data_IF_440126940692
#
_entry.id   IF_440126940692
#
_cell.length_a   1.000
_cell.length_b   1.000
_cell.length_c   1.000
_cell.angle_alpha   90.00
_cell.angle_beta   90.00
_cell.angle_gamma   90.00
#
_symmetry.space_group_name_H-M   'P 1'
#
loop_
_entity.id
_entity.type
_entity.pdbx_description
1 polymer ?
#
# COMPACT_ATOMS: atom_id res chain seq x y z
N UNK A 1 -7.56 -11.44 -6.38
CA UNK A 1 -7.03 -11.20 -6.11
C UNK A 1 -5.69 -10.43 -5.42
N UNK A 2 -5.43 -10.05 -4.68
CA UNK A 2 -4.46 -8.74 -4.62
C UNK A 2 -3.07 -9.15 -4.67
N UNK A 3 -1.91 -9.14 -5.82
CA UNK A 3 -0.27 -9.69 -5.36
C UNK A 3 0.53 -8.58 -4.68
N UNK A 4 1.21 -8.54 -3.68
CA UNK A 4 1.73 -7.89 -2.99
C UNK A 4 4.07 -7.98 -3.29
N UNK A 5 4.17 -6.83 -3.43
CA UNK A 5 6.20 -6.74 -3.52
C UNK A 5 6.16 -6.05 -2.57
N UNK A 6 7.44 -6.53 -1.73
CA UNK A 6 8.46 -5.59 -0.76
C UNK A 6 10.04 -5.81 -0.82
N UNK A 7 10.12 -5.04 -2.23
CA UNK A 7 12.11 -4.94 -1.99
C UNK A 7 12.35 -5.06 -0.98
N UNK A 8 12.64 -4.59 -0.03
CA UNK A 8 13.28 -4.32 0.88
C UNK A 8 12.47 -4.73 2.34
N UNK A 9 12.11 -6.18 2.58
CA UNK A 9 11.39 -6.37 3.96
C UNK A 9 11.93 -6.49 4.77
N UNK A 10 11.65 -6.16 6.12
CA UNK A 10 12.43 -6.29 7.58
C UNK A 10 12.01 -7.09 8.47
N UNK A 11 12.52 -7.36 9.89
CA UNK A 11 12.38 -7.77 10.90
C UNK A 11 11.97 -6.98 11.62
N UNK A 12 10.69 -6.47 12.11
CA UNK A 12 10.58 -5.27 13.27
C UNK A 12 10.40 -5.56 14.56
N UNK A 13 11.44 -5.24 15.31
CA UNK A 13 12.07 -5.42 17.11
C UNK A 13 11.55 -4.22 17.65
N UNK A 14 10.05 -3.91 18.34
CA UNK A 14 10.02 -3.38 19.18
C UNK A 14 10.23 -3.87 20.74
N UNK A 15 11.28 -3.16 21.50
CA UNK A 15 11.73 -2.97 22.66
C UNK A 15 11.25 -2.19 23.43
N UNK A 16 10.74 -1.98 24.35
CA UNK A 16 10.23 -1.40 25.89
C UNK A 16 11.01 -1.09 26.31
N UNK A 17 11.18 0.48 26.86
CA UNK A 17 12.31 1.17 27.81
C UNK A 17 11.64 1.88 28.16
N UNK A 18 12.06 2.37 29.75
CA UNK A 18 11.90 3.18 31.08
C UNK A 18 11.72 4.66 30.00
N UNK A 19 13.32 5.07 29.91
CA UNK A 19 13.67 6.66 29.29
C UNK A 19 14.81 6.16 28.65
N UNK A 20 14.64 6.86 27.61
CA UNK A 20 16.10 6.47 26.39
C UNK A 20 16.82 7.72 26.63
N UNK A 21 17.99 7.22 27.45
CA UNK A 21 19.06 8.27 27.99
C UNK A 21 20.25 8.09 27.08
N UNK A 22 20.84 8.90 26.29
CA UNK A 22 22.04 8.81 25.59
C UNK A 22 23.09 8.18 26.52
N UNK A 23 24.13 7.18 26.08
CA UNK A 23 25.04 7.04 26.83
C UNK A 23 25.02 6.07 27.98
N UNK A 24 23.65 5.59 28.19
CA UNK A 24 23.34 4.69 29.52
C UNK A 24 23.01 3.27 28.72
N UNK A 25 23.40 2.46 29.51
CA UNK A 25 22.56 0.79 29.75
C UNK A 25 21.51 0.86 30.32
N UNK A 26 20.99 0.83 29.56
CA UNK A 26 19.28 0.56 29.45
C UNK A 26 18.54 -0.74 29.59
N UNK A 27 18.09 -1.41 30.41
CA UNK A 27 17.41 -2.74 30.78
C UNK A 27 15.80 -2.51 29.90
N UNK A 28 15.59 -3.52 29.16
CA UNK A 28 14.24 -3.10 28.38
C UNK A 28 13.96 -3.82 29.36
N UNK A 29 12.00 -3.62 28.89
CA UNK A 29 11.37 -4.14 29.66
C UNK A 29 10.88 -5.84 28.67
N UNK A 30 9.61 -5.90 27.80
CA UNK A 30 9.24 -6.64 26.69
C UNK A 30 9.94 -5.89 25.29
N UNK A 31 9.95 -7.37 24.60
CA UNK A 31 10.42 -7.12 23.20
C UNK A 31 9.72 -8.17 22.77
N UNK A 32 9.09 -7.70 21.13
CA UNK A 32 8.61 -8.26 20.59
C UNK A 32 9.12 -8.27 18.99
N UNK A 33 8.75 -8.84 18.38
CA UNK A 33 9.20 -9.12 17.02
C UNK A 33 7.88 -9.28 16.07
N UNK A 34 7.86 -8.25 14.86
CA UNK A 34 6.51 -8.46 13.88
C UNK A 34 7.35 -8.54 12.29
N UNK A 35 6.74 -9.13 11.59
CA UNK A 35 6.90 -9.10 10.60
C UNK A 35 6.81 -7.86 9.68
N UNK A 36 7.97 -7.01 8.71
CA UNK A 36 7.70 -6.12 8.64
C UNK A 36 8.07 -5.04 7.09
N UNK A 37 7.66 -4.16 6.13
CA UNK A 37 7.70 -4.08 4.61
C UNK A 37 6.23 -3.86 4.38
N UNK A 38 5.90 -2.51 3.38
CA UNK A 38 5.01 -2.05 3.24
C UNK A 38 4.22 -2.73 2.49
N UNK A 39 4.64 -3.71 1.82
CA UNK A 39 3.72 -4.59 1.22
C UNK A 39 3.12 -5.96 1.99
N UNK A 40 4.57 -6.21 2.36
CA UNK A 40 4.19 -7.32 3.58
C UNK A 40 3.15 -7.11 4.70
N UNK A 41 2.84 -5.90 4.93
CA UNK A 41 1.45 -5.28 5.81
C UNK A 41 0.13 -4.81 5.27
N UNK A 42 0.57 -4.56 3.72
CA UNK A 42 -0.45 -4.82 2.83
C UNK A 42 -1.28 -6.57 2.92
N UNK A 43 -0.32 -7.07 2.41
CA UNK A 43 -0.90 -8.65 2.87
C UNK A 43 -1.33 -8.87 3.83
N UNK A 44 -0.65 -8.52 5.14
CA UNK A 44 -1.58 -8.74 7.08
C UNK A 44 -2.49 -8.40 6.81
N UNK A 45 -2.75 -7.19 6.60
CA UNK A 45 -4.37 -6.43 6.88
C UNK A 45 -5.47 -6.75 5.82
N UNK A 46 -4.87 -7.36 5.00
CA UNK A 46 -5.81 -8.33 3.56
C UNK A 46 -6.37 -9.33 4.61
N UNK A 47 -5.27 -10.29 4.99
CA UNK A 47 -5.38 -11.54 5.62
C UNK A 47 -6.57 -11.44 6.70
N UNK A 48 -6.21 -10.39 7.50
CA UNK A 48 -6.98 -9.93 9.00
C UNK A 48 -8.28 -9.72 8.20
N UNK A 49 -8.60 -9.60 7.41
CA UNK A 49 -10.19 -9.44 6.69
C UNK A 49 -11.04 -9.91 5.61
N UNK A 50 -9.78 -11.04 5.56
CA UNK A 50 -10.37 -12.39 4.73
C UNK A 50 -10.59 -12.53 3.16
N UNK A 51 -9.56 -11.11 2.67
CA UNK A 51 -9.53 -10.43 1.87
C UNK A 51 -8.25 -11.54 1.37
N UNK A 52 -8.43 -12.16 -0.17
CA UNK A 52 -7.28 -13.14 -0.54
C UNK A 52 -6.04 -12.32 -1.71
N UNK A 53 -5.07 -12.53 -0.93
CA UNK A 53 -3.99 -11.85 -1.05
C UNK A 53 -2.07 -12.94 -1.31
N UNK A 54 -1.54 -12.54 -2.14
CA UNK A 54 -0.43 -13.09 -1.81
C UNK A 54 0.56 -12.34 -1.86
N UNK A 55 1.99 -12.54 -0.80
CA UNK A 55 3.05 -11.79 -0.34
C UNK A 55 4.09 -12.26 -1.40
N UNK A 56 4.96 -11.67 -2.40
CA UNK A 56 6.21 -11.96 -2.64
C UNK A 56 7.40 -11.22 -1.74
N UNK A 57 8.25 -12.03 -1.57
CA UNK A 57 8.99 -11.69 -0.38
C UNK A 57 10.39 -12.43 -0.66
N UNK A 58 11.41 -10.92 -0.76
CA UNK A 58 12.76 -11.78 -0.77
C UNK A 58 13.35 -11.69 0.46
N UNK A 59 14.07 -13.13 0.69
CA UNK A 59 14.48 -13.51 1.88
C UNK A 59 16.19 -13.93 2.08
N UNK A 60 16.77 -13.26 3.18
CA UNK A 60 18.17 -14.08 3.03
C UNK A 60 18.46 -13.64 4.49
N UNK A 61 19.50 -14.76 5.16
CA UNK A 61 20.11 -14.98 6.37
C UNK A 61 19.19 -15.56 7.94
N UNK A 62 19.25 -15.41 8.66
CA UNK A 62 18.41 -15.79 9.91
C UNK A 62 16.99 -14.96 9.97
N UNK A 63 17.37 -13.53 10.00
CA UNK A 63 15.91 -12.84 10.09
C UNK A 63 15.17 -12.83 9.04
N UNK A 64 15.82 -13.45 7.73
CA UNK A 64 14.55 -13.59 6.42
C UNK A 64 13.64 -15.09 6.83
N UNK A 65 14.48 -15.65 7.61
CA UNK A 65 14.25 -17.28 8.39
C UNK A 65 12.72 -16.77 8.94
N UNK A 66 13.42 -16.37 9.77
CA UNK A 66 12.51 -15.62 10.83
C UNK A 66 11.39 -15.17 10.45
N UNK A 67 11.53 -14.04 9.89
CA UNK A 67 10.47 -13.45 9.38
C UNK A 67 9.13 -13.94 8.08
N UNK A 68 9.92 -14.96 7.73
CA UNK A 68 9.03 -16.41 6.65
C UNK A 68 8.35 -17.05 7.57
N UNK A 69 9.36 -17.24 8.68
CA UNK A 69 8.71 -18.46 9.59
C UNK A 69 7.28 -17.31 10.92
N UNK A 70 7.80 -16.16 10.82
CA UNK A 70 5.74 -15.25 11.53
C UNK A 70 4.96 -15.54 10.64
N UNK A 71 5.26 -15.19 8.98
CA UNK A 71 4.30 -14.59 8.30
C UNK A 71 3.63 -16.19 8.09
N UNK A 72 4.34 -17.39 8.08
CA UNK A 72 3.33 -18.73 8.02
C UNK A 72 3.16 -19.12 9.31
N UNK A 73 2.97 -18.34 10.27
CA UNK A 73 2.55 -18.46 11.37
C UNK A 73 1.24 -18.11 11.58
N UNK A 74 1.10 -16.85 10.63
CA UNK A 74 0.19 -15.93 10.40
C UNK A 74 -0.78 -16.16 9.03
N UNK A 75 -0.74 -17.36 8.59
CA UNK A 75 -1.37 -18.11 7.15
C UNK A 75 -1.47 -17.08 6.26
N UNK A 76 -0.19 -16.22 6.42
CA UNK A 76 -0.27 -15.81 5.03
C UNK A 76 0.33 -16.24 3.86
N UNK A 77 -0.48 -16.21 2.59
CA UNK A 77 0.02 -16.83 1.41
C UNK A 77 1.41 -15.99 1.24
N UNK A 78 2.41 -16.78 0.59
CA UNK A 78 3.69 -15.75 -0.03
C UNK A 78 4.26 -17.03 -0.91
N UNK A 79 5.20 -16.07 -1.71
CA UNK A 79 6.43 -16.38 -2.65
C UNK A 79 7.24 -16.31 -2.20
N UNK A 80 8.36 -16.79 -1.74
CA UNK A 80 9.42 -16.71 -1.32
C UNK A 80 10.85 -16.96 -1.95
N UNK A 81 11.61 -16.21 -2.10
CA UNK A 81 12.71 -15.96 -3.01
C UNK A 81 13.63 -15.41 -2.02
N UNK A 82 14.85 -16.51 -2.42
CA UNK A 82 15.52 -16.33 -1.21
C UNK A 82 16.78 -15.33 -2.01
N UNK A 83 17.34 -14.72 -1.28
CA UNK A 83 18.79 -14.36 -2.01
C UNK A 83 20.07 -13.98 -0.71
N UNK A 84 21.09 -13.85 -1.50
CA UNK A 84 22.38 -13.79 -0.68
C UNK A 84 22.36 -13.01 0.27
N UNK A 85 22.06 -11.69 0.49
CA UNK A 85 22.10 -10.72 1.73
C UNK A 85 21.01 -11.11 2.78
N UNK A 86 21.01 -11.02 4.08
CA UNK A 86 20.58 -10.87 4.94
C UNK A 86 19.12 -10.23 4.85
N UNK A 87 18.52 -10.24 5.08
CA UNK A 87 16.97 -9.53 5.80
C UNK A 87 17.63 -8.31 6.76
N UNK A 88 17.16 -7.23 6.66
CA UNK A 88 17.34 -6.26 7.69
C UNK A 88 16.60 -6.45 8.67
N UNK A 89 17.07 -5.74 10.11
CA UNK A 89 16.26 -5.37 11.39
C UNK A 89 15.95 -4.21 11.50
N UNK A 90 15.06 -3.82 11.74
CA UNK A 90 14.30 -2.91 12.57
C UNK A 90 14.34 -2.51 14.07
N UNK A 91 15.07 -1.68 14.70
CA UNK A 91 14.56 -1.78 16.06
C UNK A 91 13.54 -0.23 16.24
N UNK A 92 12.68 -0.27 16.92
CA UNK A 92 11.99 0.53 17.54
C UNK A 92 11.83 0.61 19.33
N UNK A 93 12.45 1.63 19.81
CA UNK A 93 12.25 2.16 21.31
C UNK A 93 10.97 2.76 21.89
N UNK A 94 10.44 2.01 22.51
CA UNK A 94 8.80 2.52 23.04
C UNK A 94 8.89 2.87 24.44
N UNK A 95 8.75 4.34 24.44
CA UNK A 95 8.82 4.68 26.17
C UNK A 95 7.51 5.12 26.53
N UNK A 96 6.77 4.92 28.08
CA UNK A 96 5.63 4.86 28.68
C UNK A 96 4.63 6.04 27.88
N UNK A 97 5.53 7.36 27.83
CA UNK A 97 4.86 8.63 27.30
C UNK A 97 4.54 8.29 25.69
N UNK A 98 4.62 6.79 25.33
CA UNK A 98 3.97 6.92 24.00
C UNK A 98 4.94 7.83 22.97
N UNK A 99 6.51 7.98 23.32
CA UNK A 99 6.83 8.36 22.37
C UNK A 99 8.10 7.08 21.82
N UNK A 100 8.42 7.23 20.56
CA UNK A 100 8.66 5.53 19.49
C UNK A 100 10.33 6.73 19.10
N UNK A 101 11.58 5.90 19.18
CA UNK A 101 12.49 6.09 18.50
C UNK A 101 13.19 4.70 17.59
N UNK A 102 12.83 5.00 16.36
CA UNK A 102 13.24 3.95 15.53
C UNK A 102 14.73 4.05 14.63
N UNK A 103 15.10 3.31 14.52
CA UNK A 103 16.54 2.55 14.13
C UNK A 103 16.24 1.96 13.07
N UNK A 104 16.49 2.06 11.48
CA UNK A 104 16.27 1.43 10.64
C UNK A 104 17.35 0.94 9.66
N UNK A 105 17.57 0.04 9.49
CA UNK A 105 18.73 -0.29 8.60
C UNK A 105 18.45 -0.39 7.17
N UNK A 106 19.60 0.02 6.44
CA UNK A 106 19.22 0.19 5.10
C UNK A 106 18.46 -1.07 4.46
N UNK A 107 19.16 -2.30 4.86
CA UNK A 107 18.49 -3.27 3.82
C UNK A 107 20.05 -3.70 3.11
N UNK A 108 20.09 -5.14 2.52
CA UNK A 108 20.99 -5.69 1.39
C UNK A 108 20.89 -5.67 0.26
N UNK A 109 21.97 -5.23 -0.02
CA UNK A 109 21.84 -5.21 -1.74
C UNK A 109 21.27 -6.33 -3.05
N UNK A 110 20.53 -6.19 -3.96
CA UNK A 110 20.06 -7.59 -4.72
C UNK A 110 20.80 -7.03 -6.03
N UNK A 111 21.57 -8.24 -5.81
CA UNK A 111 21.91 -8.64 -7.65
C UNK A 111 21.10 -8.20 -8.52
N UNK A 112 21.40 -8.01 -9.92
CA UNK A 112 20.34 -7.77 -11.14
C UNK A 112 19.73 -9.38 -11.26
N UNK A 113 20.50 -10.17 -11.20
CA UNK A 113 19.86 -11.87 -11.32
C UNK A 113 18.55 -12.13 -10.25
N UNK A 114 18.76 -11.64 -8.71
CA UNK A 114 17.91 -11.82 -7.91
C UNK A 114 17.12 -10.67 -7.85
N UNK A 115 17.18 -9.56 -8.81
CA UNK A 115 15.94 -8.72 -9.02
C UNK A 115 15.09 -8.86 -9.90
N UNK A 116 15.86 -9.76 -11.38
CA UNK A 116 15.14 -10.59 -12.24
C UNK A 116 14.33 -12.14 -11.76
N UNK A 117 15.32 -12.41 -10.66
CA UNK A 117 14.31 -13.74 -9.96
C UNK A 117 12.93 -13.38 -9.23
N UNK A 118 13.19 -11.97 -8.44
CA UNK A 118 11.76 -11.43 -7.87
C UNK A 118 10.66 -11.33 -8.49
N UNK A 119 10.99 -10.62 -10.04
CA UNK A 119 10.13 -9.85 -11.39
C UNK A 119 9.68 -11.11 -11.64
N UNK A 120 10.13 -12.45 -11.94
CA UNK A 120 9.80 -13.62 -12.47
C UNK A 120 8.79 -13.78 -11.64
N UNK A 121 8.76 -13.96 -10.10
CA UNK A 121 8.37 -14.80 -9.35
C UNK A 121 6.86 -13.76 -8.99
N UNK A 122 7.13 -12.51 -9.40
CA UNK A 122 5.89 -11.81 -8.93
C UNK A 122 5.05 -12.14 -10.50
N UNK A 123 5.28 -11.89 -11.81
CA UNK A 123 4.85 -12.19 -12.59
C UNK A 123 4.21 -13.52 -12.71
N UNK A 124 4.93 -14.90 -12.28
CA UNK A 124 4.25 -15.87 -12.33
C UNK A 124 2.82 -15.85 -11.50
N UNK A 125 3.49 -15.67 -10.39
CA UNK A 125 1.97 -14.96 -9.38
C UNK A 125 0.77 -14.14 -9.66
N UNK A 126 1.64 -13.73 -10.24
CA UNK A 126 -0.14 -12.78 -11.33
C UNK A 126 -0.55 -12.65 -12.14
N UNK A 127 -0.87 -13.92 -12.52
CA UNK A 127 -1.59 -14.33 -13.44
C UNK A 127 -3.22 -14.65 -13.03
N UNK A 128 -3.47 -14.33 -12.12
CA UNK A 128 -4.91 -14.44 -11.29
C UNK A 128 -5.03 -13.09 -10.55
N UNK A 129 -3.98 -12.17 -10.83
CA UNK A 129 -4.27 -11.47 -9.83
C UNK A 129 -4.87 -9.90 -10.29
N UNK A 130 -5.68 -8.84 -9.73
CA UNK A 130 -6.84 -8.25 -10.20
C UNK A 130 -5.68 -6.75 -9.67
N UNK A 131 -4.25 -7.07 -8.88
CA UNK A 131 -4.13 -5.56 -8.65
C UNK A 131 -2.24 -6.46 -8.09
N UNK A 132 -1.46 -5.54 -8.80
CA UNK A 132 0.01 -5.89 -7.98
C UNK A 132 -0.13 -4.55 -7.34
N UNK A 133 0.41 -4.66 -5.82
CA UNK A 133 1.02 -3.80 -5.17
C UNK A 133 2.54 -3.60 -4.82
N UNK A 134 3.33 -2.78 -5.61
CA UNK A 134 5.02 -2.66 -5.47
C UNK A 134 4.98 -1.40 -4.39
N UNK A 135 5.80 -1.90 -3.07
CA UNK A 135 6.08 -1.11 -1.83
C UNK A 135 7.01 -1.07 -1.05
N UNK A 136 6.92 0.09 -0.68
CA UNK A 136 8.11 -0.02 0.60
C UNK A 136 9.78 0.70 -0.27
N UNK A 137 10.42 0.96 0.72
CA UNK A 137 12.15 1.61 0.46
C UNK A 137 12.45 0.69 -0.33
N UNK A 138 13.67 1.05 -1.56
CA UNK A 138 14.25 -0.05 -2.06
C UNK A 138 15.88 -0.14 -1.44
N UNK A 139 16.00 -1.56 -1.77
CA UNK A 139 17.48 -1.97 -1.00
C UNK A 139 18.65 -1.16 -1.54
N UNK A 140 19.86 -1.20 -0.69
CA UNK A 140 21.03 -0.09 -1.42
C UNK A 140 21.76 -0.85 -2.60
N UNK A 141 21.93 -0.03 -3.69
CA UNK A 141 22.31 -0.55 -4.75
C UNK A 141 21.24 -0.85 -6.07
N UNK A 142 19.77 -0.91 -5.80
CA UNK A 142 18.85 -1.06 -6.54
C UNK A 142 18.13 -0.34 -7.38
N UNK A 143 18.73 0.02 -8.42
CA UNK A 143 18.26 1.36 -9.60
C UNK A 143 16.86 1.45 -8.72
N UNK A 144 16.67 3.43 -8.63
CA UNK A 144 15.61 3.59 -8.68
C UNK A 144 14.80 3.63 -9.56
N UNK A 145 14.87 3.33 -10.74
CA UNK A 145 13.29 2.84 -11.43
C UNK A 145 12.94 1.76 -11.91
N UNK A 146 13.18 1.03 -10.50
CA UNK A 146 12.89 -0.69 -10.47
C UNK A 146 11.55 -0.83 -10.69
N UNK A 147 11.00 -0.31 -9.93
CA UNK A 147 9.25 0.21 -9.42
C UNK A 147 8.58 0.84 -10.95
N UNK A 148 9.01 1.25 -11.66
CA UNK A 148 8.90 2.14 -13.14
C UNK A 148 8.87 0.76 -14.48
N UNK A 149 10.10 -0.16 -14.09
CA UNK A 149 10.36 -1.15 -15.01
C UNK A 149 8.99 -2.20 -14.63
N UNK A 150 8.96 -2.57 -13.54
CA UNK A 150 8.08 -3.32 -12.68
C UNK A 150 6.63 -2.89 -13.83
N UNK A 151 6.15 -1.86 -13.09
CA UNK A 151 4.92 -0.86 -13.81
C UNK A 151 4.83 -1.39 -15.06
N UNK A 152 5.66 -0.75 -16.02
CA UNK A 152 5.54 -1.16 -17.31
C UNK A 152 5.42 -2.72 -17.55
N UNK A 153 6.03 -3.59 -17.23
CA UNK A 153 6.17 -5.13 -17.40
C UNK A 153 4.59 -5.69 -16.80
N UNK A 154 4.03 -5.04 -15.52
CA UNK A 154 2.84 -5.62 -14.76
C UNK A 154 1.39 -4.86 -15.99
N UNK A 155 1.19 -3.82 -16.21
CA UNK A 155 0.92 -2.94 -17.16
C UNK A 155 0.41 -3.70 -18.49
N UNK A 156 1.52 -4.14 -18.77
CA UNK A 156 1.73 -4.59 -20.30
C UNK A 156 1.41 -5.43 -20.41
N UNK A 157 1.27 -6.42 -19.20
CA UNK A 157 -0.18 -7.56 -18.82
C UNK A 157 -1.38 -7.57 -18.67
N UNK A 158 -1.83 -6.16 -18.41
CA UNK A 158 -3.17 -6.36 -18.19
C UNK A 158 -3.33 -6.13 -16.59
N UNK A 159 -2.92 -5.66 -15.88
CA UNK A 159 -2.46 -6.26 -14.43
C UNK A 159 -2.71 -4.38 -13.95
N UNK A 160 -3.50 -4.29 -13.04
CA UNK A 160 -3.24 -3.06 -12.14
C UNK A 160 -2.19 -2.77 -11.17
N UNK A 161 -1.49 -1.65 -11.17
CA UNK A 161 -0.61 -1.24 -10.64
C UNK A 161 -0.59 -0.39 -9.64
N UNK A 162 -0.94 -0.64 -8.15
CA UNK A 162 -0.31 -0.04 -6.66
C UNK A 162 1.12 0.70 -6.54
N UNK A 163 1.20 2.07 -6.61
CA UNK A 163 2.83 2.02 -6.10
C UNK A 163 2.72 3.01 -4.42
N UNK A 164 3.48 2.32 -3.46
CA UNK A 164 3.89 2.95 -2.17
C UNK A 164 5.45 3.04 -1.49
N UNK A 165 5.88 4.02 -2.36
CA UNK A 165 7.51 4.21 -1.99
C UNK A 165 7.85 5.99 -2.48
N UNK A 166 8.88 6.06 -1.89
CA UNK A 166 9.27 8.05 -1.51
C UNK A 166 10.69 8.24 -2.26
N UNK A 167 10.50 9.16 -2.54
CA UNK A 167 11.59 10.22 -3.14
C UNK A 167 11.65 9.65 -4.57
N UNK A 168 12.96 9.66 -5.30
CA UNK A 168 13.17 9.59 -6.76
C UNK A 168 12.44 8.37 -7.43
N UNK A 169 12.17 7.00 -6.22
CA UNK A 169 11.82 6.18 -6.71
C UNK A 169 10.15 5.94 -7.14
N UNK A 170 9.30 7.07 -6.13
CA UNK A 170 8.12 7.56 -6.66
C UNK A 170 8.11 8.01 -8.05
N UNK A 171 8.43 8.95 -8.31
CA UNK A 171 8.93 9.49 -9.68
C UNK A 171 9.00 8.94 -10.60
N UNK A 172 10.09 8.29 -10.89
CA UNK A 172 10.34 6.84 -11.96
C UNK A 172 9.16 6.55 -12.02
N UNK A 173 8.52 5.95 -10.83
CA UNK A 173 6.78 4.63 -11.14
C UNK A 173 5.85 5.76 -11.72
N UNK A 174 5.48 6.87 -11.36
CA UNK A 174 4.47 7.66 -11.65
C UNK A 174 4.83 7.65 -13.09
N UNK A 175 5.71 7.64 -13.69
CA UNK A 175 6.01 8.24 -15.19
C UNK A 175 6.04 6.81 -15.80
N UNK A 176 6.01 5.55 -15.09
CA UNK A 176 5.34 4.15 -15.69
C UNK A 176 3.63 4.41 -15.87
N UNK A 177 3.35 5.37 -15.50
CA UNK A 177 1.78 5.40 -15.48
C UNK A 177 0.82 4.06 -14.79
N UNK A 178 1.17 3.97 -13.43
CA UNK A 178 0.55 2.97 -12.35
C UNK A 178 -0.94 3.72 -11.82
N UNK A 179 -1.63 2.42 -11.72
CA UNK A 179 -3.40 3.17 -11.56
C UNK A 179 -3.56 3.67 -10.06
N UNK A 180 -2.86 3.53 -9.03
CA UNK A 180 -2.81 4.14 -8.03
C UNK A 180 -1.43 4.77 -7.89
N UNK A 181 -1.13 5.56 -6.73
CA UNK A 181 -0.21 6.35 -6.01
C UNK A 181 -0.24 6.50 -4.78
N UNK A 182 0.47 6.04 -3.47
CA UNK A 182 -0.04 6.15 -2.25
C UNK A 182 1.18 7.36 -1.31
N UNK A 183 1.04 8.35 -1.89
CA UNK A 183 1.89 9.28 -0.71
C UNK A 183 1.82 9.96 0.50
N UNK A 184 2.06 10.02 1.25
CA UNK A 184 2.17 10.54 2.44
C UNK A 184 2.29 12.25 2.21
N UNK A 185 1.55 13.11 3.58
CA UNK A 185 1.92 14.33 3.56
C UNK A 185 3.53 14.99 2.73
N UNK A 186 4.19 14.23 3.45
CA UNK A 186 5.89 14.75 3.40
C UNK A 186 5.77 14.56 1.71
N UNK A 187 5.75 13.23 1.67
CA UNK A 187 5.68 12.95 0.13
C UNK A 187 5.30 13.61 -1.08
N UNK A 188 3.81 14.40 -0.63
CA UNK A 188 3.59 15.22 -1.38
C UNK A 188 4.37 16.63 -1.35
N UNK A 189 4.79 17.22 -0.22
CA UNK A 189 5.54 18.22 -0.14
C UNK A 189 7.19 18.59 -1.17
N UNK A 190 7.39 17.00 -0.92
CA UNK A 190 8.59 16.68 -1.65
C UNK A 190 8.49 17.19 -3.64
N UNK A 191 7.10 16.62 -3.68
CA UNK A 191 6.93 17.03 -5.25
C UNK A 191 6.79 18.09 -5.37
N UNK A 192 6.28 18.91 -4.51
CA UNK A 192 5.93 20.14 -4.79
C UNK A 192 7.38 21.46 -4.35
N UNK A 193 8.27 21.14 -3.38
CA UNK A 193 9.28 21.66 -2.93
C UNK A 193 8.44 22.62 -1.94
N UNK A 194 7.36 22.62 -1.28
CA UNK A 194 6.60 23.41 -0.60
C UNK A 194 5.78 22.52 0.57
N UNK A 195 6.09 22.90 1.92
CA UNK A 195 4.97 22.45 2.96
C UNK A 195 3.37 22.44 2.23
N UNK A 196 2.51 21.14 3.25
CA UNK A 196 1.37 20.71 2.61
C UNK A 196 0.90 21.41 3.95
N UNK A 197 -0.09 22.56 3.42
CA UNK A 197 -0.93 22.99 5.16
C UNK A 197 -1.95 22.96 4.87
N UNK A 198 -2.73 23.28 3.53
CA UNK A 198 -4.26 23.16 3.07
C UNK A 198 -4.28 21.90 2.10
N UNK A 199 -5.95 21.39 2.78
CA UNK A 199 -6.50 20.84 1.68
C UNK A 199 -6.08 21.23 0.05
N UNK A 200 -5.58 22.10 -0.40
CA UNK A 200 -5.79 22.41 -1.89
C UNK A 200 -4.15 22.21 -2.24
N UNK A 201 -3.07 22.67 -1.27
CA UNK A 201 -2.17 22.04 -1.45
C UNK A 201 -1.70 20.44 -1.20
N UNK A 202 -2.13 19.77 -1.21
CA UNK A 202 -2.46 18.47 -0.71
C UNK A 202 -3.04 18.04 -3.04
N UNK A 203 -4.29 18.44 -2.96
CA UNK A 203 -4.67 18.54 -4.41
C UNK A 203 -3.69 18.39 -5.21
N UNK A 204 -3.56 19.79 -5.62
CA UNK A 204 -2.53 20.58 -6.28
C UNK A 204 -1.13 19.82 -6.79
N UNK A 205 -0.56 18.78 -5.59
CA UNK A 205 0.56 18.13 -5.13
C UNK A 205 -0.26 16.42 -6.24
N UNK A 206 -0.68 16.07 -5.66
CA UNK A 206 -1.73 15.50 -6.54
C UNK A 206 -2.20 14.86 -8.20
N UNK A 207 -2.16 16.28 -8.31
CA UNK A 207 -2.70 16.37 -9.72
C UNK A 207 -1.29 16.68 -10.38
N UNK A 208 -0.15 17.36 -10.43
CA UNK A 208 1.14 16.89 -10.56
C UNK A 208 1.45 15.46 -10.52
N UNK A 209 1.41 15.02 -9.66
CA UNK A 209 1.64 13.30 -9.32
C UNK A 209 0.75 13.38 -11.21
N UNK A 210 0.02 13.18 -11.63
CA UNK A 210 -1.08 12.55 -12.08
C UNK A 210 -0.64 13.30 -13.84
N UNK A 211 -0.59 14.62 -13.70
CA UNK A 211 0.11 15.41 -14.67
C UNK A 211 1.56 14.37 -15.35
N UNK A 212 1.99 13.66 -14.49
CA UNK A 212 3.62 13.07 -14.51
C UNK A 212 2.76 11.73 -14.99
N UNK A 213 2.14 11.01 -14.56
CA UNK A 213 1.64 9.97 -15.35
C UNK A 213 0.78 8.94 -14.57
N UNK A 214 0.90 9.39 -13.11
CA UNK A 214 -0.37 7.98 -11.79
C UNK A 214 -1.94 8.87 -12.41
N UNK A 215 -2.53 7.65 -12.81
CA UNK A 215 -4.10 7.70 -12.73
C UNK A 215 -4.62 8.15 -11.85
N UNK A 216 -4.55 8.07 -11.31
CA UNK A 216 -4.92 8.29 -9.00
C UNK A 216 -4.15 8.52 -7.91
N UNK A 217 -4.34 8.93 -7.08
CA UNK A 217 -3.24 9.57 -5.76
C UNK A 217 -3.89 9.37 -4.75
N UNK A 218 -4.66 8.21 -4.17
CA UNK A 218 -4.71 8.55 -2.46
C UNK A 218 -3.55 8.81 -1.94
N UNK A 219 -3.82 10.08 -1.15
CA UNK A 219 -2.72 10.70 -0.56
C UNK A 219 -3.16 10.92 1.35
N UNK A 220 -2.26 10.14 2.17
CA UNK A 220 -2.76 10.02 3.46
C UNK A 220 -2.45 11.39 3.82
N UNK A 221 -3.08 12.60 4.81
CA UNK A 221 -3.21 13.56 5.76
C UNK A 221 -3.03 13.51 7.22
N UNK A 222 -2.34 12.33 7.58
CA UNK A 222 -2.23 11.90 8.73
C UNK A 222 -3.31 12.16 9.82
N UNK A 223 -3.37 12.89 11.01
CA UNK A 223 -5.16 13.59 11.20
C UNK A 223 -6.15 13.54 10.58
N UNK A 224 -5.39 14.61 9.89
CA UNK A 224 -6.63 15.59 8.62
C UNK A 224 -7.23 14.42 7.91
N UNK A 225 -7.05 12.87 7.99
CA UNK A 225 -7.72 12.05 7.15
C UNK A 225 -7.05 11.82 5.85
N UNK A 226 -7.69 11.47 4.39
CA UNK A 226 -7.00 11.57 3.01
C UNK A 226 -7.87 12.15 2.12
N UNK A 227 -7.15 12.31 1.09
CA UNK A 227 -7.70 13.10 -0.50
C UNK A 227 -7.23 11.50 -1.16
N UNK A 228 -8.13 11.06 -1.59
CA UNK A 228 -8.41 10.88 -3.15
C UNK A 228 -8.51 11.68 -4.47
N UNK A 229 -7.59 11.59 -5.43
CA UNK A 229 -7.62 12.28 -6.77
C UNK A 229 -6.95 11.48 -8.27
N UNK A 230 -8.75 11.25 -8.82
CA UNK A 230 -8.60 10.56 -9.83
C UNK A 230 -9.07 11.33 -11.24
N UNK A 231 -9.10 10.94 -12.13
CA UNK A 231 -10.12 11.29 -13.35
C UNK A 231 -11.54 11.94 -13.24
N UNK A 232 -11.84 11.60 -12.51
CA UNK A 232 -13.68 12.18 -12.34
C UNK A 232 -13.40 13.08 -10.93
N UNK A 233 -12.77 12.88 -10.31
CA UNK A 233 -13.30 13.55 -8.95
C UNK A 233 -12.48 13.77 -8.22
N UNK A 234 -12.29 14.36 -7.19
CA UNK A 234 -11.72 14.79 -5.53
C UNK A 234 -12.16 14.22 -4.94
N UNK A 235 -11.96 13.45 -3.57
CA UNK A 235 -12.62 12.83 -2.54
C UNK A 235 -11.85 13.10 -1.57
N UNK A 236 -12.33 14.04 -0.58
CA UNK A 236 -11.73 14.28 0.98
C UNK A 236 -12.75 13.85 2.07
N UNK A 237 -11.74 13.13 3.30
CA UNK A 237 -12.43 12.07 4.17
C UNK A 237 -11.60 12.68 4.87
N UNK A 238 -12.26 11.85 6.26
CA UNK A 238 -11.31 11.68 8.09
C UNK A 238 -11.87 10.53 8.73
N UNK A 239 -11.16 10.09 9.68
CA UNK A 239 -12.08 8.90 10.57
C UNK A 239 -11.74 9.16 11.96
N UNK A 240 -12.22 9.74 12.53
CA UNK A 240 -11.69 10.08 14.18
C UNK A 240 -11.46 8.55 14.89
N UNK A 241 -10.13 8.88 15.54
CA UNK A 241 -9.16 8.40 16.33
C UNK A 241 -9.32 8.58 17.32
N UNK A 242 -10.23 7.43 18.69
CA UNK A 242 -10.12 7.96 20.01
C UNK A 242 -9.02 7.92 20.96
N UNK A 243 -8.03 6.72 20.41
CA UNK A 243 -7.03 6.53 21.77
C UNK A 243 -5.62 6.38 20.32
N UNK A 244 -5.26 6.98 19.95
CA UNK A 244 -3.73 6.81 18.95
C UNK A 244 -2.79 5.94 19.45
N UNK A 245 -2.31 5.28 19.39
CA UNK A 245 -1.53 3.70 19.88
C UNK A 245 -0.09 3.85 19.09
N UNK A 246 -0.53 3.72 17.94
CA UNK A 246 0.99 3.67 16.67
C UNK A 246 0.47 4.20 15.13
N UNK A 247 1.33 4.60 14.92
CA UNK A 247 1.17 5.30 13.17
C UNK A 247 1.97 4.39 12.26
N UNK A 248 2.37 3.16 13.11
CA UNK A 248 3.23 2.07 12.15
C UNK A 248 2.00 1.24 11.61
N UNK A 249 2.06 1.13 9.78
CA UNK A 249 1.58 0.27 9.07
C UNK A 249 -0.08 0.83 9.16
N UNK A 250 -0.59 1.89 9.29
CA UNK A 250 -1.74 2.39 9.08
C UNK A 250 -1.81 3.16 8.04
N UNK A 251 -0.67 3.87 7.01
CA UNK A 251 -0.92 3.84 6.01
C UNK A 251 -0.81 2.69 4.75
N UNK A 252 -0.66 1.48 5.24
CA UNK A 252 -0.26 0.41 4.77
C UNK A 252 -1.92 -0.39 5.01
N UNK A 253 -2.73 -0.67 6.14
CA UNK A 253 -4.39 -0.38 6.03
C UNK A 253 -5.33 0.43 5.15
N UNK A 254 -4.82 1.67 5.20
CA UNK A 254 -5.26 2.32 4.10
C UNK A 254 -5.48 1.82 2.73
N UNK A 255 -4.08 1.53 2.46
CA UNK A 255 -4.02 1.10 0.90
C UNK A 255 -5.09 -0.46 1.00
N UNK A 256 -4.69 -1.18 1.62
CA UNK A 256 -5.63 -2.45 1.88
C UNK A 256 -7.06 -2.39 1.75
N UNK A 257 -7.26 -1.60 2.55
CA UNK A 257 -8.87 -1.17 2.54
C UNK A 257 -9.15 -0.35 1.47
N UNK A 258 -8.35 0.27 0.51
CA UNK A 258 -8.67 0.83 -0.52
C UNK A 258 -8.74 -0.13 -1.64
N UNK A 259 -7.86 -1.24 -1.95
CA UNK A 259 -7.58 -2.43 -2.89
C UNK A 259 -8.75 -3.33 -2.33
N UNK A 260 -9.22 -3.73 -1.33
CA UNK A 260 -9.91 -4.75 -0.57
C UNK A 260 -11.40 -4.50 -1.56
N UNK A 261 -12.01 -2.54 -1.34
CA UNK A 261 -13.18 -2.68 -1.79
C UNK A 261 -13.29 -2.74 -3.74
N UNK A 262 -12.01 -2.65 -3.96
CA UNK A 262 -12.09 -2.50 -5.37
C UNK A 262 -11.90 -3.95 -5.89
N UNK A 263 -11.12 -4.73 -5.03
CA UNK A 263 -11.53 -6.29 -5.93
C UNK A 263 -12.41 -6.28 -5.48
N UNK A 264 -13.46 -6.70 -4.89
CA UNK A 264 -14.60 -7.58 -4.42
C UNK A 264 -15.39 -6.65 -5.40
N UNK A 265 -15.50 -5.16 -5.76
CA UNK A 265 -16.59 -5.19 -6.22
C UNK A 265 -16.37 -5.44 -8.34
N UNK A 266 -15.01 -5.77 -8.46
CA UNK A 266 -14.77 -7.05 -10.00
C UNK A 266 -15.03 -8.04 -9.70
N UNK A 267 -15.14 -8.75 -8.76
CA UNK A 267 -15.30 -10.08 -8.60
C UNK A 267 -17.17 -10.09 -8.41
N UNK A 268 -18.13 -9.29 -7.74
CA UNK A 268 -19.19 -9.15 -7.93
C UNK A 268 -19.21 -8.77 -9.42
N UNK A 269 -19.35 -8.01 -10.46
CA UNK A 269 -19.59 -7.46 -11.89
C UNK A 269 -19.55 -8.77 -12.79
N UNK A 270 -17.93 -9.53 -12.13
CA UNK A 270 -18.20 -10.88 -13.11
C UNK A 270 -18.70 -12.03 -12.87
N UNK A 271 -19.34 -12.38 -11.79
CA UNK A 271 -20.73 -13.31 -11.60
C UNK A 271 -21.71 -12.69 -12.00
N UNK A 272 -22.51 -11.54 -12.08
CA UNK A 272 -23.22 -11.01 -12.85
C UNK A 272 -23.24 -10.95 -14.44
N UNK A 273 -21.98 -10.55 -14.81
CA UNK A 273 -21.75 -11.41 -16.88
C UNK A 273 -22.16 -12.84 -16.44
N UNK A 274 -21.62 -13.89 -16.13
CA UNK A 274 -21.75 -15.04 -16.02
C UNK A 274 -23.29 -15.79 -15.73
N UNK A 275 -24.31 -15.08 -15.43
CA UNK A 275 -25.62 -15.50 -15.62
C UNK A 275 -26.91 -14.79 -16.13
N UNK A 276 -26.02 -14.35 -17.39
CA UNK A 276 -27.09 -14.46 -18.06
C UNK A 276 -27.60 -15.00 -19.02
N UNK A 277 -28.91 -16.20 -19.46
CA UNK A 277 -28.93 -16.38 -20.06
C UNK A 277 -28.71 -16.39 -21.62
N UNK A 278 -27.97 -17.53 -22.15
CA UNK A 278 -27.72 -17.35 -23.34
C UNK A 278 -29.23 -17.52 -24.70
N UNK A 279 -29.90 -16.76 -25.17
CA UNK A 279 -30.96 -16.94 -25.74
C UNK A 279 -30.84 -15.63 -26.45
N UNK A 280 -30.80 -15.55 -27.84
CA UNK A 280 -31.05 -14.36 -28.88
C UNK A 280 -29.91 -14.55 -29.78
N UNK A 281 -29.22 -15.55 -30.29
CA UNK A 281 -27.65 -14.96 -31.00
C UNK A 281 -28.93 -14.23 -32.63
N UNK A 282 -28.40 -13.15 -32.57
CA UNK A 282 -28.37 -12.00 -33.85
C UNK A 282 -26.86 -12.72 -34.61
N UNK A 283 -26.66 -12.55 -35.79
CA UNK A 283 -25.50 -12.86 -36.75
C UNK A 283 -25.03 -11.83 -36.72
N UNK A 284 -23.31 -11.94 -35.93
CA UNK A 284 -22.61 -11.36 -35.77
C UNK A 284 -21.80 -10.65 -37.24
N UNK A 285 -21.74 -9.33 -37.53
CA UNK A 285 -21.20 -8.54 -38.75
C UNK A 285 -19.74 -8.61 -38.64
N UNK A 286 -18.94 -9.36 -39.01
CA UNK A 286 -17.41 -9.28 -38.81
C UNK A 286 -16.60 -7.88 -39.72
N UNK A 287 -17.40 -7.10 -39.30
CA UNK A 287 -16.13 -5.64 -39.07
C UNK A 287 -16.03 -4.98 -37.80
N UNK A 288 -15.53 -4.82 -37.12
CA UNK A 288 -15.27 -4.15 -36.11
C UNK A 288 -14.33 -4.37 -34.81
N UNK A 289 -12.89 -4.14 -35.15
CA UNK A 289 -11.63 -4.17 -34.22
C UNK A 289 -12.12 -3.54 -33.07
N UNK A 290 -12.81 -4.13 -32.21
CA UNK A 290 -13.13 -3.30 -30.81
C UNK A 290 -11.51 -3.04 -30.09
N UNK A 291 -11.00 -2.12 -30.04
CA UNK A 291 -9.92 -2.34 -29.02
C UNK A 291 -10.87 -2.48 -27.65
N UNK A 292 -10.54 -2.75 -26.80
CA UNK A 292 -10.90 -3.44 -25.67
C UNK A 292 -10.86 -1.93 -24.62
N UNK A 293 -11.27 -1.15 -24.40
CA UNK A 293 -11.42 0.13 -24.21
C UNK A 293 -11.40 -0.48 -22.07
N UNK A 294 -10.09 -0.13 -21.37
CA UNK A 294 -10.61 -0.61 -19.65
C UNK A 294 -10.16 -1.86 -19.84
N UNK A 295 -9.40 -1.95 -18.42
CA UNK A 295 -9.60 -3.44 -17.89
C UNK A 295 -10.46 -3.29 -16.61
N UNK A 296 -11.29 -4.18 -16.29
CA UNK A 296 -12.12 -3.98 -15.09
C UNK A 296 -11.78 -3.31 -13.71
N UNK A 297 -10.54 -2.68 -13.66
CA UNK A 297 -10.33 -2.15 -12.78
C UNK A 297 -10.60 -0.55 -12.92
N UNK A 298 -9.85 -0.27 -14.27
CA UNK A 298 -9.86 1.06 -14.54
C UNK A 298 -11.53 1.40 -14.75
N UNK A 299 -12.78 0.53 -15.03
CA UNK A 299 -13.52 1.20 -14.87
C UNK A 299 -14.38 1.36 -13.96
N UNK A 300 -13.30 0.87 -12.36
CA UNK A 300 -13.81 1.37 -11.03
C UNK A 300 -13.53 2.67 -10.63
N UNK A 301 -12.07 2.48 -10.99
CA UNK A 301 -11.61 4.07 -10.83
C UNK A 301 -12.01 5.37 -11.40
N UNK A 302 -12.93 4.82 -12.42
CA UNK A 302 -13.55 5.47 -13.44
C UNK A 302 -14.85 5.82 -12.62
N UNK A 303 -15.24 5.21 -11.72
CA UNK A 303 -16.96 5.06 -11.07
C UNK A 303 -16.76 5.97 -9.97
N UNK A 304 -17.36 7.62 -9.73
CA UNK A 304 -17.13 8.31 -8.75
C UNK A 304 -18.01 7.09 -7.25
N UNK A 305 -18.24 6.25 -7.58
CA UNK A 305 -19.18 5.98 -6.09
C UNK A 305 -18.66 5.01 -5.74
N UNK A 306 -17.86 4.16 -6.26
CA UNK A 306 -16.91 2.99 -6.20
C UNK A 306 -15.32 3.69 -5.32
N UNK A 307 -14.69 5.05 -5.84
CA UNK A 307 -13.94 5.96 -5.43
C UNK A 307 -14.49 6.50 -4.11
N UNK A 308 -15.70 6.59 -4.07
CA UNK A 308 -15.99 7.37 -2.37
C UNK A 308 -15.99 5.96 -1.65
N UNK A 309 -16.61 4.72 -1.42
CA UNK A 309 -16.29 4.17 -0.82
C UNK A 309 -15.48 3.26 -0.59
N UNK A 310 -14.47 3.09 -1.69
CA UNK A 310 -13.05 3.19 -1.68
C UNK A 310 -12.25 3.73 -0.73
N UNK A 311 -12.48 4.78 -0.69
CA UNK A 311 -12.12 5.87 0.24
C UNK A 311 -12.74 5.82 1.82
N UNK A 312 -13.62 5.56 1.70
CA UNK A 312 -14.44 5.23 3.00
C UNK A 312 -13.70 4.20 3.59
N UNK A 313 -13.56 2.95 2.85
CA UNK A 313 -12.84 1.66 3.53
C UNK A 313 -11.28 1.66 4.04
N UNK A 314 -10.83 3.04 3.01
CA UNK A 314 -9.14 2.98 3.16
C UNK A 314 -9.11 4.00 4.28
N UNK A 315 -9.81 4.79 5.08
CA UNK A 315 -9.83 5.50 6.05
C UNK A 315 -9.93 5.08 7.30
N UNK A 316 -11.23 4.36 7.27
CA UNK A 316 -11.86 3.19 8.49
C UNK A 316 -10.91 2.20 8.90
N UNK A 317 -9.94 1.69 8.22
CA UNK A 317 -8.63 0.60 8.47
C UNK A 317 -7.82 1.41 8.60
N UNK A 318 -7.54 2.66 7.91
CA UNK A 318 -6.13 3.20 8.25
C UNK A 318 -6.48 3.41 10.30
N UNK A 319 -7.52 4.13 10.14
CA UNK A 319 -7.91 4.76 11.60
C UNK A 319 -7.87 3.47 12.73
N UNK A 320 -8.36 2.42 12.35
CA UNK A 320 -8.63 1.35 13.03
C UNK A 320 -6.96 0.73 13.53
N UNK A 321 -6.00 0.93 12.46
CA UNK A 321 -4.66 0.50 12.94
C UNK A 321 -4.13 1.03 13.11
N UNK A 322 -4.29 2.50 13.52
CA UNK A 322 -3.89 3.52 14.55
C UNK A 322 -4.21 3.49 16.15
N UNK A 323 -4.92 2.58 16.19
CA UNK A 323 -6.19 2.52 17.95
C UNK A 323 -5.02 0.82 18.14
N UNK A 324 -4.03 0.26 17.46
CA UNK A 324 -3.66 -0.57 17.78
C UNK A 324 -2.37 -0.62 18.07
N UNK A 325 -1.59 -1.69 19.10
CA UNK A 325 -0.66 -1.06 19.58
C UNK A 325 0.81 -1.62 18.13
N UNK A 326 2.07 -1.04 18.05
CA UNK A 326 2.80 -1.49 16.77
C UNK A 326 2.30 -1.36 15.68
N UNK A 327 2.69 -2.62 14.86
CA UNK A 327 2.18 -2.95 13.80
C UNK A 327 1.41 -3.80 13.36
N UNK A 328 0.49 -3.95 14.40
CA UNK A 328 -0.90 -4.66 14.35
C UNK A 328 -1.98 -4.23 13.45
N UNK A 329 -2.29 -5.47 12.83
CA UNK A 329 -3.35 -4.83 11.55
C UNK A 329 -4.80 -5.25 12.22
N UNK A 330 -5.91 -4.60 11.57
CA UNK A 330 -7.12 -4.12 11.70
C UNK A 330 -7.89 -5.14 11.51
N UNK A 331 -8.39 -5.59 12.46
CA UNK A 331 -9.26 -7.06 12.20
C UNK A 331 -10.53 -6.27 11.56
N UNK A 332 -11.90 -7.15 11.38
CA UNK A 332 -12.75 -6.68 11.24
C UNK A 332 -13.61 -6.01 12.08
N UNK A 333 -13.29 -6.30 13.40
CA UNK A 333 -14.33 -5.77 14.72
C UNK A 333 -13.39 -4.51 15.19
N UNK A 334 -12.02 -4.12 15.00
CA UNK A 334 -11.55 -3.11 14.73
C UNK A 334 -11.84 -1.86 13.97
N UNK A 335 -12.44 -2.33 12.86
CA UNK A 335 -13.31 -1.50 11.55
C UNK A 335 -14.19 -0.41 12.45
N UNK A 336 -14.38 0.98 12.53
CA UNK A 336 -15.48 1.71 12.71
C UNK A 336 -15.71 2.22 11.48
N UNK A 337 -16.77 2.08 10.56
CA UNK A 337 -17.20 2.77 9.12
C UNK A 337 -18.07 3.91 9.94
N UNK A 338 -18.43 3.34 10.64
CA UNK A 338 -19.78 4.48 11.68
C UNK A 338 -19.03 6.17 11.82
N UNK A 339 -17.49 6.03 12.04
CA UNK A 339 -16.87 7.03 11.91
C UNK A 339 -16.26 7.88 11.09
N UNK A 340 -16.40 6.94 9.67
CA UNK A 340 -15.60 7.87 8.88
C UNK A 340 -16.74 8.88 8.19
N UNK A 341 -16.12 10.00 7.95
CA UNK A 341 -16.75 11.33 7.49
C UNK A 341 -16.40 11.79 6.32
N UNK A 342 -17.02 11.58 5.38
CA UNK A 342 -16.52 12.22 3.62
C UNK A 342 -17.14 14.05 3.67
N UNK A 343 -16.23 14.56 3.59
CA UNK A 343 -16.25 15.88 3.48
C UNK A 343 -16.24 16.50 2.36
N UNK A 344 -16.72 17.84 2.01
CA UNK A 344 -16.42 18.71 0.68
C UNK A 344 -15.21 19.13 0.62
N UNK A 345 -14.60 18.71 -0.73
CA UNK A 345 -12.83 19.03 -0.75
C UNK A 345 -12.89 20.32 -0.82
N UNK A 346 -13.04 21.51 0.22
CA UNK A 346 -12.60 22.78 -0.05
C UNK A 346 -11.30 22.99 0.33
N UNK A 347 -10.50 23.70 -0.81
CA UNK A 347 -8.97 23.81 -1.69
C UNK A 347 -9.07 24.63 -0.04
N UNK A 348 -9.60 25.53 0.87
CA UNK A 348 -9.21 25.98 2.23
C UNK A 348 -9.21 25.73 3.10
N UNK A 349 -9.47 24.56 3.32
CA UNK A 349 -9.27 23.31 4.57
C UNK A 349 -8.38 23.59 5.04
N UNK A 350 -7.74 24.07 6.37
CA UNK A 350 -6.42 23.48 6.70
C UNK A 350 -6.51 22.25 7.09
N UNK A 351 -5.01 22.07 6.88
CA UNK A 351 -4.63 20.21 7.45
C UNK A 351 -3.63 20.89 8.51
N UNK A 352 -4.32 20.29 10.19
CA UNK A 352 -3.80 20.49 11.29
C UNK A 352 -1.76 20.25 11.16
N UNK A 353 -1.31 20.53 12.15
CA UNK A 353 -0.10 20.17 12.33
C UNK A 353 -0.01 18.52 12.51
#
# INVERSE_FOLDING_TARGET
>A
MILTLTLNPSLDRTIEVGELTRGAVIRAGAARLDPGGKGVNVSRALLANGVVSCAVVPFGGDEGRRLVHLLADEGLEMVMVPVRGATRSNVALAEPDGTVTKINEPGTALSADELDTVAEAVLSAAHSADWVVASGSLPPSVPQDVYAVLCRRFTGAGIHVAVDTSGPALMAAVAAGPALVKPNRDELADVTGRPITRLGDAVEAAEKLRAAGARSVLASLGAAGAVLVAEHGVWYGDCRVEEPRSTVGAGDAMLAGFLAHLSRSTHLSRSTHLSRPAHLSRPADQSRSARRDGSPGDALLADPLACERALREALAWAAAAVELPGSRMPHPSDIRRDRVRLLPADPSTPLGE
#
